data_IF_770931852665
#
_entry.id   IF_770931852665
#
_cell.length_a   1.000
_cell.length_b   1.000
_cell.length_c   1.000
_cell.angle_alpha   90.00
_cell.angle_beta   90.00
_cell.angle_gamma   90.00
#
_symmetry.space_group_name_H-M   'P 1'
#
loop_
_entity.id
_entity.type
_entity.pdbx_description
1 polymer ?
#
# COMPACT_ATOMS: atom_id res chain seq x y z
N UNK A 1 32.05 17.40 -23.87
CA UNK A 1 30.43 16.69 -23.38
C UNK A 1 29.91 16.44 -21.87
N UNK A 2 30.23 17.84 -21.21
CA UNK A 2 29.68 18.29 -20.08
C UNK A 2 28.19 17.79 -19.69
N UNK A 3 28.71 16.43 -18.87
CA UNK A 3 27.60 15.68 -18.53
C UNK A 3 26.54 16.69 -16.93
N UNK A 4 25.52 17.65 -17.91
CA UNK A 4 25.05 18.39 -16.59
C UNK A 4 24.11 17.44 -16.10
N UNK A 5 24.75 17.59 -14.34
CA UNK A 5 23.88 16.94 -13.36
C UNK A 5 22.44 17.37 -13.04
N UNK A 6 22.45 18.08 -13.46
CA UNK A 6 20.71 18.93 -13.09
C UNK A 6 19.72 18.42 -14.48
N UNK A 7 19.98 17.71 -15.62
CA UNK A 7 19.56 17.43 -16.56
C UNK A 7 19.03 16.12 -16.59
N UNK A 8 20.46 15.33 -15.92
CA UNK A 8 20.15 13.55 -15.63
C UNK A 8 19.13 13.68 -14.64
N UNK A 9 18.89 14.21 -13.91
CA UNK A 9 18.45 14.08 -12.90
C UNK A 9 16.99 14.32 -12.53
N UNK A 10 16.66 15.53 -13.85
CA UNK A 10 14.96 15.48 -14.17
C UNK A 10 14.58 14.43 -15.39
N UNK A 11 15.50 13.54 -15.99
CA UNK A 11 15.05 12.59 -16.74
C UNK A 11 15.18 11.30 -16.68
N UNK A 12 15.72 11.28 -15.60
CA UNK A 12 15.51 9.77 -14.46
C UNK A 12 14.10 9.91 -13.55
N UNK A 13 13.49 11.33 -13.25
CA UNK A 13 12.67 11.53 -12.52
C UNK A 13 11.38 11.17 -13.40
N UNK A 14 11.66 12.21 -14.67
CA UNK A 14 10.11 11.93 -15.60
C UNK A 14 10.47 10.16 -15.87
N UNK A 15 11.68 9.60 -16.37
CA UNK A 15 10.85 8.45 -16.75
C UNK A 15 10.66 6.88 -15.22
N UNK A 16 10.92 7.41 -14.49
CA UNK A 16 10.61 6.58 -12.87
C UNK A 16 8.94 7.07 -12.72
N UNK A 17 8.93 8.35 -13.48
CA UNK A 17 6.98 8.31 -13.61
C UNK A 17 6.34 7.75 -13.90
N UNK A 18 6.82 8.03 -15.25
CA UNK A 18 6.09 7.29 -16.77
C UNK A 18 6.05 5.91 -16.25
N UNK A 19 7.18 5.12 -15.35
CA UNK A 19 7.27 3.51 -15.26
C UNK A 19 6.02 2.99 -13.82
N UNK A 20 5.82 4.20 -13.22
CA UNK A 20 5.38 4.10 -11.66
C UNK A 20 3.37 4.71 -11.98
N UNK A 21 3.09 5.95 -13.24
CA UNK A 21 2.09 5.61 -13.23
C UNK A 21 1.16 5.08 -13.68
N UNK A 22 0.80 4.01 -14.33
CA UNK A 22 0.20 3.06 -14.69
C UNK A 22 -0.21 1.92 -13.83
N UNK A 23 0.76 1.36 -12.42
CA UNK A 23 0.93 1.06 -11.40
C UNK A 23 0.10 1.44 -10.32
N UNK A 24 0.24 2.77 -10.17
CA UNK A 24 -0.50 3.84 -9.54
C UNK A 24 -2.19 4.17 -9.99
N UNK A 25 -2.39 4.53 -11.37
CA UNK A 25 -3.70 4.19 -11.96
C UNK A 25 -4.60 2.78 -11.91
N UNK A 26 -3.57 1.75 -11.86
CA UNK A 26 -4.00 0.21 -11.70
C UNK A 26 -4.88 0.48 -10.67
N UNK A 27 -4.35 0.75 -9.47
CA UNK A 27 -4.63 0.72 -7.95
C UNK A 27 -5.48 1.29 -7.64
N UNK A 28 -5.34 2.74 -8.07
CA UNK A 28 -6.79 3.88 -8.09
C UNK A 28 -7.96 3.06 -8.87
N UNK A 29 -8.10 2.53 -9.60
CA UNK A 29 -9.05 1.65 -10.55
C UNK A 29 -9.61 0.57 -9.13
N UNK A 30 -8.63 -0.05 -8.76
CA UNK A 30 -8.89 -1.33 -7.99
C UNK A 30 -9.61 -0.48 -6.71
N UNK A 31 -9.11 0.03 -5.87
CA UNK A 31 -9.48 1.06 -5.03
C UNK A 31 -11.42 1.17 -5.50
N UNK A 32 -11.13 2.10 -6.37
CA UNK A 32 -12.69 2.67 -6.69
C UNK A 32 -13.72 1.56 -6.95
N UNK A 33 -13.24 0.42 -7.73
CA UNK A 33 -13.79 -0.83 -7.96
C UNK A 33 -14.65 -1.18 -6.66
N UNK A 34 -13.99 -1.60 -5.85
CA UNK A 34 -13.86 -2.11 -4.68
C UNK A 34 -14.86 -1.10 -3.77
N UNK A 35 -14.57 0.17 -3.58
CA UNK A 35 -15.34 1.17 -2.89
C UNK A 35 -17.27 1.10 -3.77
N UNK A 36 -17.72 1.22 -5.38
CA UNK A 36 -18.47 1.25 -5.89
C UNK A 36 -19.23 -0.41 -5.61
N UNK A 37 -18.54 -1.47 -5.39
CA UNK A 37 -18.95 -2.65 -5.61
C UNK A 37 -19.46 -2.32 -3.81
N UNK A 38 -19.00 -2.15 -2.87
CA UNK A 38 -19.82 -1.75 -1.26
C UNK A 38 -20.75 -1.31 -1.65
N UNK A 39 -20.67 0.36 -2.04
CA UNK A 39 -21.96 1.19 -1.91
C UNK A 39 -23.34 0.75 -2.54
N UNK A 40 -22.89 0.62 -3.65
CA UNK A 40 -24.08 -0.39 -4.58
C UNK A 40 -24.52 -1.77 -3.95
N UNK A 41 -24.27 -2.68 -2.98
CA UNK A 41 -24.64 -3.69 -2.46
C UNK A 41 -24.64 -3.75 -1.37
N UNK A 42 -23.79 -2.92 -0.15
CA UNK A 42 -24.00 -2.95 1.18
C UNK A 42 -23.40 -3.97 1.53
N UNK A 43 -22.85 -5.23 0.85
CA UNK A 43 -22.14 -6.52 1.23
C UNK A 43 -20.88 -6.13 2.58
N UNK A 44 -20.93 -7.49 3.49
CA UNK A 44 -19.91 -7.23 4.29
C UNK A 44 -19.75 -6.24 5.45
N UNK A 45 -20.48 -5.26 5.18
CA UNK A 45 -20.19 -3.90 6.26
C UNK A 45 -18.95 -3.06 6.07
N UNK A 46 -19.29 -2.34 6.84
CA UNK A 46 -18.62 -1.02 7.06
C UNK A 46 -17.04 -2.04 7.14
N UNK A 47 -16.25 -3.19 7.79
CA UNK A 47 -15.69 -3.39 7.99
C UNK A 47 -14.82 -4.32 7.03
N UNK A 48 -15.43 -5.00 6.38
CA UNK A 48 -14.89 -5.46 5.53
C UNK A 48 -14.28 -4.45 4.35
N UNK A 49 -14.67 -3.95 3.91
CA UNK A 49 -14.62 -2.16 3.24
C UNK A 49 -13.35 -1.49 3.57
N UNK A 50 -13.30 -1.46 4.78
CA UNK A 50 -12.22 -1.16 5.76
C UNK A 50 -10.80 -1.66 5.73
N UNK A 51 -10.59 -3.32 5.69
CA UNK A 51 -9.38 -4.13 5.63
C UNK A 51 -8.79 -4.17 4.64
N UNK A 52 -10.26 -4.13 3.33
CA UNK A 52 -9.66 -4.14 2.08
C UNK A 52 -8.92 -3.20 1.27
N UNK A 53 -10.05 -1.93 1.80
CA UNK A 53 -9.70 -0.94 0.98
C UNK A 53 -8.42 0.35 1.85
N UNK A 54 -8.44 0.04 3.24
CA UNK A 54 -7.16 0.75 3.93
C UNK A 54 -5.43 0.34 3.39
N UNK A 55 -5.40 -0.68 2.98
CA UNK A 55 -4.08 -1.22 2.86
C UNK A 55 -4.28 -1.05 1.39
N UNK A 56 -5.17 -0.89 0.56
CA UNK A 56 -5.21 -0.39 -1.00
C UNK A 56 -4.34 1.17 -0.96
N UNK A 57 -4.93 1.98 0.13
CA UNK A 57 -4.93 3.00 -0.01
C UNK A 57 -3.13 3.25 0.08
N UNK A 58 -3.00 1.94 0.80
CA UNK A 58 -1.63 2.62 1.35
C UNK A 58 -0.62 2.03 0.31
N UNK A 59 -0.95 1.16 -0.60
CA UNK A 59 -0.46 0.99 -1.24
C UNK A 59 -0.27 2.15 -2.84
N UNK A 60 -1.63 2.95 -2.81
CA UNK A 60 -1.34 3.41 -3.75
C UNK A 60 -0.87 5.12 -2.67
N UNK A 61 -0.28 5.45 -1.59
CA UNK A 61 0.63 6.35 -1.40
C UNK A 61 2.00 5.90 -1.48
N UNK A 62 2.68 4.65 -1.40
CA UNK A 62 3.75 4.25 -1.55
C UNK A 62 4.09 4.16 -2.95
N UNK A 63 3.26 4.36 -4.07
CA UNK A 63 3.54 4.41 -5.62
C UNK A 63 3.43 5.71 -5.84
N UNK A 64 2.23 6.40 -5.21
CA UNK A 64 2.65 7.58 -5.32
C UNK A 64 3.85 8.39 -4.84
N UNK A 65 4.73 8.15 -4.29
CA UNK A 65 5.66 8.85 -3.43
C UNK A 65 6.91 8.56 -4.45
N UNK A 66 7.09 7.52 -5.23
CA UNK A 66 7.44 7.28 -7.00
C UNK A 66 6.88 8.14 -7.73
N UNK A 67 5.94 8.16 -7.73
CA UNK A 67 5.39 9.19 -9.42
C UNK A 67 5.65 10.63 -9.19
N UNK A 68 5.50 11.19 -7.80
CA UNK A 68 6.23 12.34 -6.78
C UNK A 68 7.70 12.32 -7.01
N UNK A 69 8.33 11.30 -6.99
CA UNK A 69 9.58 11.53 -6.98
C UNK A 69 10.23 11.71 -5.78
N UNK A 70 9.89 11.86 -4.65
CA UNK A 70 10.28 11.97 -3.12
C UNK A 70 10.63 10.57 -2.43
N UNK A 71 11.49 9.78 -2.87
CA UNK A 71 12.18 8.84 -2.15
C UNK A 71 11.43 8.53 -0.95
N UNK A 72 11.16 7.56 -0.29
CA UNK A 72 10.84 6.69 0.98
C UNK A 72 12.24 7.20 1.70
N UNK A 73 13.12 7.01 1.73
CA UNK A 73 14.30 7.17 2.37
C UNK A 73 15.60 7.77 1.43
N UNK A 74 15.57 9.58 1.66
CA UNK A 74 16.70 9.89 0.71
C UNK A 74 18.13 9.12 1.23
N UNK A 75 18.30 8.99 2.24
CA UNK A 75 19.74 8.41 2.99
C UNK A 75 20.08 7.24 1.69
N UNK A 76 19.19 6.02 1.60
CA UNK A 76 19.13 4.85 1.14
C UNK A 76 19.30 4.96 -0.30
N UNK A 77 19.82 4.16 -1.01
CA UNK A 77 20.42 4.42 -2.66
C UNK A 77 18.64 3.69 -2.92
N UNK A 78 18.69 4.02 -3.97
CA UNK A 78 17.16 3.98 -5.03
C UNK A 78 16.90 2.65 -5.61
N UNK A 79 17.53 1.58 -5.06
CA UNK A 79 17.12 0.23 -5.18
C UNK A 79 16.80 -0.68 -4.65
N UNK A 80 17.70 0.03 -2.72
CA UNK A 80 16.65 -0.43 -1.42
C UNK A 80 15.25 0.34 -1.36
N UNK A 81 15.62 1.65 -1.90
CA UNK A 81 13.57 2.10 -1.59
C UNK A 81 12.82 1.03 -2.54
N UNK A 82 13.10 0.50 -3.84
CA UNK A 82 12.25 -0.01 -4.44
C UNK A 82 11.99 -1.44 -3.92
N UNK A 83 12.82 -2.40 -3.07
CA UNK A 83 12.60 -3.55 -2.22
C UNK A 83 12.22 -3.11 -1.12
N UNK A 84 11.99 -1.91 -0.55
CA UNK A 84 11.00 -1.55 0.88
C UNK A 84 9.76 -1.25 0.26
N UNK A 85 10.13 -0.87 -1.16
CA UNK A 85 7.97 -0.33 -1.37
C UNK A 85 7.61 -1.61 -1.89
N UNK A 86 8.69 -2.90 -2.17
CA UNK A 86 7.33 -3.67 -2.94
C UNK A 86 7.56 -4.44 -1.58
N UNK A 87 8.47 -4.52 -0.35
CA UNK A 87 8.14 -5.06 0.77
C UNK A 87 6.70 -4.71 1.27
N UNK A 88 6.30 -3.71 1.21
CA UNK A 88 5.29 -3.05 1.72
C UNK A 88 4.00 -3.31 0.84
N UNK A 89 4.07 -3.65 -0.43
CA UNK A 89 2.80 -3.90 -0.92
C UNK A 89 2.89 -5.51 -0.55
N UNK A 90 3.60 -6.15 -1.09
CA UNK A 90 3.23 -7.31 -0.52
C UNK A 90 2.85 -7.90 0.84
N UNK A 91 3.34 -6.89 1.61
CA UNK A 91 2.67 -7.05 3.05
C UNK A 91 0.99 -6.60 3.29
N UNK A 92 0.35 -5.36 2.06
CA UNK A 92 -0.65 -4.96 2.70
C UNK A 92 -1.23 -6.08 1.44
N UNK A 93 -0.85 -6.82 0.12
CA UNK A 93 -1.48 -7.78 -0.58
C UNK A 93 -1.67 -9.08 0.21
N UNK A 94 -0.35 -9.44 1.24
CA UNK A 94 -0.88 -10.85 2.13
C UNK A 94 -2.02 -10.31 3.23
N UNK A 95 -1.93 -8.89 3.76
CA UNK A 95 -3.12 -8.86 4.60
C UNK A 95 -4.33 -8.75 4.17
N UNK A 96 -4.18 -8.13 3.27
CA UNK A 96 -5.87 -7.99 2.49
C UNK A 96 -6.47 -9.55 2.40
N UNK A 97 -5.28 -10.34 1.72
CA UNK A 97 -6.00 -11.60 1.62
C UNK A 97 -6.39 -12.69 2.77
N UNK A 98 -5.50 -12.69 3.40
CA UNK A 98 -5.70 -13.03 4.98
C UNK A 98 -7.15 -12.50 5.49
N UNK A 99 -7.07 -11.15 5.27
CA UNK A 99 -8.40 -10.60 6.23
C UNK A 99 -9.80 -10.98 5.81
N UNK A 100 -9.76 -11.16 4.36
CA UNK A 100 -10.70 -11.32 3.36
C UNK A 100 -10.99 -12.82 3.63
N UNK A 101 -10.26 -13.62 3.72
CA UNK A 101 -10.57 -14.96 3.57
C UNK A 101 -11.02 -15.85 5.33
N UNK A 102 -10.18 -14.85 6.33
CA UNK A 102 -10.73 -15.51 7.44
C UNK A 102 -11.73 -14.26 8.05
N UNK A 103 -11.77 -13.54 7.47
CA UNK A 103 -13.39 -12.21 8.24
C UNK A 103 -13.82 -12.90 8.70
N UNK A 104 -14.69 -13.80 8.60
CA UNK A 104 -16.14 -14.57 8.95
C UNK A 104 -15.82 -14.80 10.55
N UNK A 105 -14.45 -15.92 10.21
CA UNK A 105 -13.89 -16.20 11.11
C UNK A 105 -13.35 -15.48 12.40
N UNK A 106 -13.14 -14.22 12.06
CA UNK A 106 -12.27 -13.42 13.09
C UNK A 106 -13.23 -12.68 13.92
N UNK A 107 -14.21 -11.99 12.96
CA UNK A 107 -15.37 -11.25 13.31
C UNK A 107 -16.51 -12.24 14.50
N UNK A 108 -17.03 -13.67 13.94
CA UNK A 108 -17.78 -13.95 14.60
C UNK A 108 -17.57 -14.98 15.60
N UNK A 109 -16.57 -16.21 14.86
CA UNK A 109 -15.84 -17.54 15.72
C UNK A 109 -15.19 -16.99 16.72
N UNK A 110 -14.13 -16.35 16.36
CA UNK A 110 -12.69 -16.20 17.19
C UNK A 110 -12.92 -15.26 18.32
N UNK A 111 -13.73 -14.06 18.54
CA UNK A 111 -14.31 -13.57 19.25
C UNK A 111 -13.36 -12.99 20.84
N UNK A 112 -12.07 -12.79 20.57
CA UNK A 112 -11.04 -12.72 21.18
C UNK A 112 -9.92 -13.98 21.56
N UNK A 113 -10.19 -14.88 20.77
CA UNK A 113 -9.11 -15.93 20.87
C UNK A 113 -8.33 -15.92 19.38
N UNK A 114 -7.20 -15.34 19.56
CA UNK A 114 -6.85 -14.43 18.22
C UNK A 114 -5.56 -15.88 17.85
N UNK A 115 -5.41 -16.16 17.16
CA UNK A 115 -4.47 -17.35 16.48
C UNK A 115 -2.66 -16.29 16.17
N UNK A 116 -1.88 -17.10 16.18
CA UNK A 116 -0.38 -16.53 16.08
C UNK A 116 -1.08 -15.40 14.78
N UNK A 117 -1.03 -16.61 13.74
CA UNK A 117 -1.51 -15.45 12.61
C UNK A 117 -1.95 -14.23 12.49
N UNK A 118 -3.36 -14.24 13.27
CA UNK A 118 -4.13 -13.21 13.35
C UNK A 118 -3.44 -11.76 14.16
N UNK A 119 -2.25 -12.38 14.97
CA UNK A 119 -1.36 -11.44 15.86
C UNK A 119 -0.54 -10.73 14.69
N UNK A 120 -0.23 -11.58 13.73
CA UNK A 120 1.17 -11.09 12.89
C UNK A 120 0.52 -10.28 11.79
N UNK A 121 -0.31 -10.54 11.18
CA UNK A 121 -0.83 -9.45 10.52
C UNK A 121 -1.64 -8.17 10.62
N UNK A 122 -1.88 -8.65 12.26
CA UNK A 122 -2.23 -6.91 13.40
C UNK A 122 -1.06 -5.87 13.09
N UNK A 123 -0.21 -6.62 14.18
CA UNK A 123 0.84 -6.21 14.10
C UNK A 123 1.87 -5.87 12.71
N UNK A 124 1.51 -6.39 11.91
CA UNK A 124 2.62 -5.94 10.50
C UNK A 124 1.53 -4.79 9.52
N UNK A 125 -0.15 -4.39 9.87
CA UNK A 125 -0.96 -3.69 9.82
C UNK A 125 -0.66 -2.49 10.35
N UNK A 126 -0.37 -2.44 11.80
CA UNK A 126 0.09 -0.99 12.79
C UNK A 126 1.29 -1.07 12.46
N UNK A 127 2.44 -1.57 12.11
CA UNK A 127 3.58 -1.26 11.77
C UNK A 127 3.62 -0.52 9.95
N UNK A 128 2.68 -0.83 9.32
CA UNK A 128 2.47 0.33 8.20
C UNK A 128 1.62 1.52 8.21
N UNK A 129 0.59 1.55 9.37
CA UNK A 129 -0.04 2.61 10.17
C UNK A 129 1.21 3.60 10.80
N UNK A 130 1.61 3.14 11.31
CA UNK A 130 3.12 3.87 11.86
C UNK A 130 3.89 4.38 11.30
N UNK A 131 4.47 3.49 10.03
CA UNK A 131 5.59 4.14 9.34
C UNK A 131 5.05 4.95 8.25
N UNK A 132 3.51 5.20 7.58
CA UNK A 132 2.72 6.18 6.92
C UNK A 132 2.73 7.21 8.11
N UNK A 133 2.18 7.05 9.42
CA UNK A 133 2.51 8.43 10.25
C UNK A 133 3.52 8.88 10.60
N UNK A 134 5.09 8.61 10.42
CA UNK A 134 6.22 8.74 10.82
C UNK A 134 6.69 9.80 9.76
N UNK A 135 6.37 9.36 8.66
CA UNK A 135 6.52 10.07 7.18
C UNK A 135 5.40 11.61 6.99
N UNK A 136 4.76 11.59 7.39
CA UNK A 136 3.36 12.68 7.30
C UNK A 136 3.55 13.40 8.21
N UNK A 137 4.37 13.40 9.36
CA UNK A 137 4.44 14.08 10.53
C UNK A 137 6.13 14.09 10.80
#
# INVERSE_FOLDING_TARGET
>A
MEKNPVQDEKHSLTQMRKFFMPFYLLATLVYLGFSLHYFTTGLGGTTLLAITVVPIAYVMWVLNSFVIGQVPYPRLGLKLNIVIAALYIAMCIFSIIYMRLEFDELIYDRAGFFNTPDKIVAVMMLGLVLEYTRREH
#
